data_IF_676982285230
#
_entry.id   IF_676982285230
#
_cell.length_a   1.000
_cell.length_b   1.000
_cell.length_c   1.000
_cell.angle_alpha   90.00
_cell.angle_beta   90.00
_cell.angle_gamma   90.00
#
_symmetry.space_group_name_H-M   'P 1'
#
loop_
_entity.id
_entity.type
_entity.pdbx_description
1 polymer ?
#
# COMPACT_ATOMS: atom_id res chain seq x y z
N UNK A 1 -14.61 18.99 -5.34
CA UNK A 1 -14.69 17.75 -3.93
C UNK A 1 -14.02 17.64 -2.82
N UNK A 2 -13.33 16.80 -3.04
CA UNK A 2 -12.14 16.52 -1.76
C UNK A 2 -11.56 17.72 -1.34
N UNK A 3 -10.66 19.04 -2.69
CA UNK A 3 -9.95 19.89 -2.21
C UNK A 3 -11.07 21.28 -1.52
N UNK A 4 -12.34 20.89 -2.37
CA UNK A 4 -13.06 22.18 -1.92
C UNK A 4 -13.71 21.63 -0.46
N UNK A 5 -14.14 20.63 0.06
CA UNK A 5 -14.38 20.19 0.98
C UNK A 5 -13.27 20.35 2.51
N UNK A 6 -12.17 21.10 1.88
CA UNK A 6 -11.47 21.57 2.91
C UNK A 6 -11.70 22.47 3.80
N UNK A 7 -12.55 23.61 2.56
CA UNK A 7 -13.04 24.81 2.90
C UNK A 7 -13.94 25.11 4.10
N UNK A 8 -14.77 24.08 4.54
CA UNK A 8 -15.62 23.66 6.04
C UNK A 8 -14.48 23.16 7.30
N UNK A 9 -13.60 23.12 6.76
CA UNK A 9 -12.35 22.23 7.96
C UNK A 9 -11.97 21.03 7.57
N UNK A 10 -11.13 20.17 8.26
CA UNK A 10 -10.46 18.89 8.41
C UNK A 10 -11.46 18.17 8.17
N UNK A 11 -12.06 17.69 9.15
CA UNK A 11 -13.37 16.51 9.26
C UNK A 11 -13.90 16.30 7.87
N UNK A 12 -14.34 17.13 7.33
CA UNK A 12 -15.20 17.10 6.17
C UNK A 12 -14.00 16.67 4.69
N UNK A 13 -12.95 16.74 4.98
CA UNK A 13 -12.29 16.66 4.04
C UNK A 13 -12.12 15.21 4.32
N UNK A 14 -11.70 14.72 5.10
CA UNK A 14 -11.49 13.37 5.40
C UNK A 14 -12.92 12.05 4.63
N UNK A 15 -13.82 12.88 5.48
CA UNK A 15 -15.30 11.93 5.15
C UNK A 15 -15.66 12.01 3.62
N UNK A 16 -15.34 13.16 3.05
CA UNK A 16 -15.27 13.06 1.16
C UNK A 16 -14.16 12.09 0.92
N UNK A 17 -13.05 11.90 1.25
CA UNK A 17 -12.01 11.36 0.76
C UNK A 17 -11.85 9.67 1.03
N UNK A 18 -12.61 9.27 2.49
CA UNK A 18 -13.23 8.15 2.80
C UNK A 18 -14.53 7.83 1.76
N UNK A 19 -15.18 8.71 1.40
CA UNK A 19 -16.47 8.12 0.44
C UNK A 19 -15.93 8.02 -0.60
N UNK A 20 -14.84 9.51 -1.55
CA UNK A 20 -14.69 9.27 -2.48
C UNK A 20 -13.74 7.62 -3.02
N UNK A 21 -12.90 7.00 -1.84
CA UNK A 21 -12.24 5.81 -1.29
C UNK A 21 -13.18 4.38 -1.71
N UNK A 22 -14.33 4.29 -1.45
CA UNK A 22 -15.25 3.75 -1.03
C UNK A 22 -16.25 3.61 -2.32
N UNK A 23 -15.93 5.13 -3.14
CA UNK A 23 -16.89 5.08 -4.74
C UNK A 23 -15.71 4.02 -5.69
N UNK A 24 -14.65 4.25 -5.68
CA UNK A 24 -13.46 3.82 -6.33
C UNK A 24 -13.21 2.53 -6.72
N UNK A 25 -13.39 1.50 -5.85
CA UNK A 25 -13.41 0.17 -5.75
C UNK A 25 -14.49 -0.30 -7.12
N UNK A 26 -15.98 0.73 -7.30
CA UNK A 26 -16.64 -0.45 -7.71
C UNK A 26 -16.09 -0.43 -9.58
N UNK A 27 -15.92 0.44 -10.27
CA UNK A 27 -15.34 0.01 -11.51
C UNK A 27 -14.54 -1.07 -11.37
N UNK A 28 -13.21 -1.33 -10.60
CA UNK A 28 -12.21 -2.13 -11.03
C UNK A 28 -13.00 -2.97 -10.31
N UNK A 29 -13.94 -3.70 -9.41
CA UNK A 29 -14.30 -5.07 -8.94
C UNK A 29 -14.85 -5.73 -9.98
N UNK A 30 -15.78 -4.58 -10.91
CA UNK A 30 -16.42 -5.24 -11.91
C UNK A 30 -15.13 -5.91 -13.20
N UNK A 31 -14.59 -4.97 -13.33
CA UNK A 31 -13.44 -5.59 -14.27
C UNK A 31 -12.65 -7.10 -14.03
N UNK A 32 -12.76 -6.48 -12.80
CA UNK A 32 -11.95 -8.42 -12.36
C UNK A 32 -12.86 -9.12 -12.19
N UNK A 33 -14.42 -8.98 -12.23
CA UNK A 33 -15.60 -10.20 -12.31
C UNK A 33 -15.46 -10.54 -13.67
N UNK A 34 -15.88 -9.57 -14.52
CA UNK A 34 -15.67 -9.93 -15.91
C UNK A 34 -14.20 -10.87 -16.65
N UNK A 35 -13.49 -10.10 -16.14
CA UNK A 35 -11.92 -10.51 -16.60
C UNK A 35 -11.94 -12.37 -16.06
N UNK A 36 -12.66 -12.56 -14.79
CA UNK A 36 -12.86 -13.72 -14.14
C UNK A 36 -13.78 -14.92 -15.05
N UNK A 37 -15.29 -14.23 -15.19
CA UNK A 37 -16.05 -14.81 -16.26
C UNK A 37 -15.50 -15.40 -17.31
N UNK A 38 -15.10 -14.39 -18.06
CA UNK A 38 -14.47 -14.51 -19.60
C UNK A 38 -12.98 -15.54 -19.75
N UNK A 39 -12.38 -15.63 -18.80
CA UNK A 39 -11.33 -16.47 -18.62
C UNK A 39 -11.40 -17.57 -18.33
N UNK A 40 -12.49 -17.76 -17.42
CA UNK A 40 -12.71 -19.23 -16.55
C UNK A 40 -13.52 -20.15 -17.33
N UNK A 41 -14.56 -19.54 -18.12
CA UNK A 41 -15.20 -19.83 -19.18
C UNK A 41 -14.28 -20.29 -20.69
N UNK A 42 -13.30 -19.75 -21.26
CA UNK A 42 -12.68 -20.13 -21.70
C UNK A 42 -11.36 -21.25 -21.47
N UNK A 43 -10.61 -21.42 -20.47
CA UNK A 43 -9.74 -22.51 -19.86
C UNK A 43 -9.48 -22.66 -18.31
N UNK A 44 -10.90 -22.35 -17.67
CA UNK A 44 -10.98 -22.81 -16.42
C UNK A 44 -9.92 -22.36 -15.60
N UNK A 45 -8.94 -22.44 -14.47
CA UNK A 45 -8.04 -22.14 -13.47
C UNK A 45 -7.12 -21.49 -14.91
N UNK A 46 -6.78 -22.83 -15.80
CA UNK A 46 -5.40 -21.82 -16.82
C UNK A 46 -5.61 -20.95 -17.43
N UNK A 47 -7.04 -20.54 -17.36
CA UNK A 47 -7.65 -19.45 -18.18
C UNK A 47 -6.97 -17.93 -17.20
N UNK A 48 -7.55 -18.05 -16.37
CA UNK A 48 -7.28 -16.90 -14.88
C UNK A 48 -5.90 -17.10 -15.04
N UNK A 49 -5.35 -17.46 -14.63
CA UNK A 49 -4.21 -17.60 -14.55
C UNK A 49 -3.17 -16.50 -15.60
N UNK A 50 -3.38 -17.20 -17.12
CA UNK A 50 -2.81 -16.43 -17.86
C UNK A 50 -3.28 -15.07 -18.15
N UNK A 51 -4.53 -14.76 -17.57
CA UNK A 51 -5.43 -13.39 -17.59
C UNK A 51 -4.72 -12.71 -16.70
N UNK A 52 -4.22 -13.45 -15.75
CA UNK A 52 -3.47 -12.41 -14.67
C UNK A 52 -2.00 -12.10 -15.52
N UNK A 53 -1.35 -13.44 -16.15
CA UNK A 53 0.24 -12.92 -16.54
C UNK A 53 -0.17 -11.61 -17.65
N UNK A 54 -1.56 -11.91 -18.64
CA UNK A 54 -1.89 -10.62 -19.38
C UNK A 54 -1.94 -9.52 -18.68
N UNK A 55 -2.66 -8.87 -18.07
CA UNK A 55 -2.34 -8.16 -16.59
C UNK A 55 -1.27 -7.43 -16.91
N UNK A 56 0.28 -8.27 -16.37
CA UNK A 56 1.07 -8.43 -16.02
C UNK A 56 2.31 -8.10 -17.13
N UNK A 57 2.06 -8.40 -18.34
CA UNK A 57 2.37 -8.41 -19.85
C UNK A 57 3.55 -7.11 -20.19
N UNK A 58 2.92 -6.09 -19.38
CA UNK A 58 3.28 -4.85 -19.86
C UNK A 58 3.90 -4.12 -18.18
N UNK A 59 4.03 -5.09 -17.38
CA UNK A 59 4.48 -4.47 -16.21
C UNK A 59 6.00 -3.68 -16.17
N UNK A 60 6.82 -3.88 -17.19
CA UNK A 60 8.20 -2.75 -17.38
C UNK A 60 7.74 -1.31 -17.46
N UNK A 61 6.55 -0.92 -18.17
CA UNK A 61 6.10 0.08 -18.27
C UNK A 61 5.40 0.38 -17.27
N UNK A 62 4.70 -0.35 -16.69
CA UNK A 62 4.21 -0.09 -15.55
C UNK A 62 4.52 0.61 -14.55
N UNK A 63 6.04 -0.22 -14.14
CA UNK A 63 6.76 0.16 -12.74
C UNK A 63 7.92 0.85 -13.23
N UNK A 64 7.66 1.53 -14.51
CA UNK A 64 8.89 2.85 -15.18
C UNK A 64 7.93 3.74 -14.97
N UNK A 65 6.76 3.81 -15.27
CA UNK A 65 5.34 4.78 -14.53
C UNK A 65 5.19 5.07 -13.08
N UNK A 66 5.62 4.24 -12.35
CA UNK A 66 5.48 4.06 -10.95
C UNK A 66 6.46 4.50 -10.16
N UNK A 67 7.65 4.09 -10.73
CA UNK A 67 8.91 4.39 -10.67
C UNK A 67 9.40 5.98 -10.76
N UNK A 68 8.98 6.60 -11.55
CA UNK A 68 8.77 7.65 -11.61
C UNK A 68 8.20 8.96 -10.30
N UNK A 69 7.19 8.30 -10.00
CA UNK A 69 6.63 9.47 -9.21
C UNK A 69 7.66 9.29 -7.87
N UNK A 70 7.82 8.83 -6.96
CA UNK A 70 9.29 9.08 -6.47
C UNK A 70 10.34 9.65 -6.61
N UNK A 71 11.09 9.40 -7.77
CA UNK A 71 11.78 10.16 -8.34
C UNK A 71 11.86 11.53 -8.44
N UNK A 72 10.74 12.06 -8.70
CA UNK A 72 9.98 13.40 -9.10
C UNK A 72 9.84 13.89 -7.83
N UNK A 73 9.32 13.33 -6.71
CA UNK A 73 9.31 13.96 -5.24
C UNK A 73 10.52 14.18 -4.63
N UNK A 74 11.35 13.28 -4.61
CA UNK A 74 12.94 13.47 -4.34
C UNK A 74 13.43 15.08 -5.32
N UNK A 75 13.00 14.72 -6.22
CA UNK A 75 13.59 16.26 -7.16
C UNK A 75 12.93 17.13 -6.48
N UNK A 76 11.74 17.40 -6.51
CA UNK A 76 11.38 18.72 -5.73
C UNK A 76 11.93 18.92 -4.26
N UNK A 77 11.80 17.81 -3.64
CA UNK A 77 12.86 17.85 -2.06
C UNK A 77 14.35 18.45 -2.43
N UNK A 78 15.14 17.79 -3.30
CA UNK A 78 16.06 18.51 -3.79
C UNK A 78 16.02 19.74 -3.96
N UNK A 79 15.13 20.25 -4.66
CA UNK A 79 15.04 21.47 -5.14
C UNK A 79 14.83 22.75 -3.99
N UNK A 80 14.39 22.08 -3.59
CA UNK A 80 13.24 22.87 -1.83
C UNK A 80 14.89 22.83 -0.98
N UNK A 81 15.89 21.83 -0.68
CA UNK A 81 16.76 21.99 0.52
C UNK A 81 18.03 22.78 -0.29
N UNK A 82 17.99 22.70 -1.22
CA UNK A 82 19.30 23.65 -2.21
C UNK A 82 19.06 25.09 -2.43
N UNK A 83 17.80 25.73 -1.95
CA UNK A 83 17.40 26.83 -2.49
C UNK A 83 17.07 27.36 -3.67
N UNK A 84 17.17 26.15 -4.65
CA UNK A 84 16.68 26.85 -5.67
C UNK A 84 15.49 27.72 -6.09
N UNK A 85 15.23 28.27 -7.10
CA UNK A 85 14.39 29.27 -8.16
C UNK A 85 12.83 28.67 -7.79
N UNK A 86 11.65 29.39 -7.48
CA UNK A 86 10.37 28.89 -7.35
C UNK A 86 9.95 28.09 -8.82
N UNK A 87 10.09 28.45 -9.81
CA UNK A 87 9.78 27.85 -11.54
C UNK A 87 10.37 26.64 -11.39
N UNK A 88 11.96 25.81 -10.54
CA UNK A 88 11.99 24.77 -10.64
C UNK A 88 11.17 23.99 -9.20
N UNK A 89 10.81 24.59 -7.94
CA UNK A 89 10.06 23.69 -7.40
C UNK A 89 7.98 23.81 -7.61
N UNK A 90 7.89 24.83 -8.47
CA UNK A 90 6.75 24.35 -9.74
C UNK A 90 6.40 23.25 -11.04
N UNK A 91 7.52 23.50 -11.43
CA UNK A 91 7.77 22.08 -12.34
C UNK A 91 7.90 20.75 -11.37
N UNK A 92 8.86 20.28 -10.94
CA UNK A 92 8.84 19.80 -9.76
C UNK A 92 7.60 19.19 -9.07
N UNK A 93 6.81 20.28 -8.71
CA UNK A 93 5.27 19.79 -7.91
C UNK A 93 3.80 19.39 -8.93
N UNK A 94 4.21 20.17 -10.07
CA UNK A 94 3.54 19.50 -11.52
C UNK A 94 3.59 17.66 -11.51
N UNK A 95 5.24 17.26 -12.03
CA UNK A 95 5.73 16.31 -12.04
C UNK A 95 5.02 15.67 -11.03
N UNK A 96 5.37 15.67 -9.23
CA UNK A 96 4.92 14.69 -8.18
C UNK A 96 3.71 14.48 -8.33
N UNK A 97 2.69 15.81 -8.40
CA UNK A 97 1.59 15.21 -8.69
C UNK A 97 0.89 13.86 -9.61
N UNK A 98 1.66 14.12 -10.67
CA UNK A 98 1.33 13.00 -11.61
C UNK A 98 1.98 11.68 -11.61
N UNK A 99 2.96 11.89 -10.42
CA UNK A 99 3.45 10.20 -9.72
C UNK A 99 2.71 9.73 -8.52
N UNK A 100 2.24 10.75 -8.11
CA UNK A 100 0.81 10.76 -7.09
C UNK A 100 -0.28 9.46 -7.85
N UNK A 101 -0.60 10.15 -9.28
CA UNK A 101 -1.87 9.35 -9.88
C UNK A 101 -1.49 7.62 -10.49
N UNK A 102 0.17 8.00 -11.09
CA UNK A 102 0.80 6.65 -10.95
C UNK A 102 1.00 5.82 -10.59
N UNK A 103 1.41 6.05 -9.12
CA UNK A 103 1.67 5.58 -7.60
C UNK A 103 -0.19 4.42 -7.23
N UNK A 104 -1.03 5.51 -7.70
CA UNK A 104 -2.11 5.08 -7.47
C UNK A 104 -2.42 3.75 -8.71
N UNK A 105 -2.79 4.47 -9.67
CA UNK A 105 -2.60 3.07 -11.26
C UNK A 105 -1.59 1.60 -10.74
N UNK A 106 -0.40 1.79 -10.17
CA UNK A 106 0.27 1.08 -10.03
C UNK A 106 -0.04 -0.10 -9.00
N UNK A 107 -0.68 0.29 -7.91
CA UNK A 107 -1.44 -0.28 -6.33
C UNK A 107 -2.58 -1.01 -7.25
N UNK A 108 -3.32 -0.10 -8.57
CA UNK A 108 -4.28 -0.68 -8.63
C UNK A 108 -4.37 -2.15 -9.80
N UNK A 109 -2.84 -2.21 -10.60
CA UNK A 109 -2.68 -3.43 -11.10
C UNK A 109 -2.19 -4.44 -10.23
N UNK A 110 -1.34 -3.95 -8.88
CA UNK A 110 -1.01 -5.20 -8.24
C UNK A 110 -2.34 -5.78 -7.56
N UNK A 111 -2.91 -5.38 -7.18
CA UNK A 111 -4.08 -5.56 -6.68
C UNK A 111 -4.91 -6.11 -7.66
N UNK A 112 -5.23 -6.13 -8.75
CA UNK A 112 -5.57 -6.67 -9.94
C UNK A 112 -5.29 -8.09 -9.83
N UNK A 113 -4.34 -7.82 -10.36
CA UNK A 113 -3.61 -9.09 -10.72
C UNK A 113 -3.12 -10.16 -9.05
N UNK A 114 -3.03 -9.50 -8.38
CA UNK A 114 -2.74 -10.61 -7.10
C UNK A 114 -4.65 -11.11 -6.66
N UNK A 115 -5.25 -10.80 -7.45
CA UNK A 115 -7.03 -11.32 -7.34
C UNK A 115 -6.77 -12.06 -8.12
N UNK A 116 -6.57 -12.45 -9.24
CA UNK A 116 -6.40 -13.46 -10.05
C UNK A 116 -6.01 -14.09 -10.22
N UNK A 117 -4.89 -14.28 -9.67
CA UNK A 117 -3.48 -15.06 -9.42
C UNK A 117 -3.81 -16.14 -8.14
N UNK A 118 -4.28 -15.28 -7.23
CA UNK A 118 -4.89 -15.56 -6.13
C UNK A 118 -5.98 -17.32 -5.83
N UNK A 119 -6.77 -16.45 -7.00
CA UNK A 119 -7.87 -17.40 -7.61
C UNK A 119 -7.53 -18.77 -8.07
N UNK A 120 -6.37 -18.47 -8.99
CA UNK A 120 -6.17 -19.22 -9.97
C UNK A 120 -4.85 -20.66 -9.06
N UNK A 121 -4.76 -19.97 -8.24
CA UNK A 121 -3.89 -20.61 -7.16
C UNK A 121 -4.70 -21.32 -6.02
N UNK A 122 -5.64 -20.76 -5.70
CA UNK A 122 -6.47 -21.01 -4.85
C UNK A 122 -6.92 -22.63 -5.79
N UNK A 123 -7.58 -22.56 -6.91
CA UNK A 123 -8.16 -23.76 -7.82
C UNK A 123 -7.21 -24.79 -7.83
N UNK A 124 -5.51 -24.39 -8.05
CA UNK A 124 -4.43 -25.50 -7.97
C UNK A 124 -4.28 -26.16 -6.50
N UNK A 125 -4.81 -25.28 -5.23
CA UNK A 125 -4.62 -26.04 -4.17
C UNK A 125 -6.03 -26.70 -3.82
N UNK A 126 -6.90 -26.82 -4.36
CA UNK A 126 -8.18 -27.50 -4.33
C UNK A 126 -8.22 -28.50 -4.40
N UNK A 127 -6.93 -28.80 -5.56
CA UNK A 127 -6.89 -30.00 -6.48
C UNK A 127 -5.98 -30.84 -6.38
N UNK A 128 -4.56 -30.15 -5.54
CA UNK A 128 -4.13 -30.62 -5.16
C UNK A 128 -3.87 -30.95 -3.71
N UNK A 129 -5.09 -30.63 -2.97
CA UNK A 129 -5.25 -31.13 -1.13
C UNK A 129 -6.71 -31.72 -1.84
N UNK A 130 -7.11 -32.41 -3.12
CA UNK A 130 -7.63 -33.79 -2.81
C UNK A 130 -8.77 -33.48 -2.30
N UNK A 131 -9.53 -32.16 -2.24
CA UNK A 131 -10.69 -31.86 -2.21
C UNK A 131 -11.65 -31.67 -3.62
N UNK A 132 -12.71 -32.83 -3.71
CA UNK A 132 -14.11 -33.11 -4.89
C UNK A 132 -14.38 -31.53 -4.40
N UNK A 133 -15.04 -31.33 -3.74
CA UNK A 133 -16.21 -29.88 -4.11
C UNK A 133 -15.75 -28.93 -2.82
N UNK A 134 -15.54 -27.58 -3.04
CA UNK A 134 -15.58 -26.76 -1.98
C UNK A 134 -16.97 -26.36 -1.86
N UNK A 135 -17.60 -26.81 -0.18
CA UNK A 135 -18.99 -26.29 -0.14
C UNK A 135 -19.32 -25.23 0.36
N UNK A 136 -19.53 -23.92 0.27
CA UNK A 136 -19.68 -22.70 1.01
C UNK A 136 -20.55 -22.74 2.29
N UNK A 137 -21.24 -23.44 2.31
CA UNK A 137 -22.74 -24.24 3.06
C UNK A 137 -21.94 -25.20 4.54
N UNK A 138 -20.84 -25.69 4.43
CA UNK A 138 -19.86 -26.39 5.28
C UNK A 138 -19.41 -26.14 6.65
N UNK A 139 -19.92 -26.02 7.78
CA UNK A 139 -19.36 -25.53 8.38
C UNK A 139 -17.73 -25.31 8.73
N UNK A 140 -17.08 -26.17 8.57
CA UNK A 140 -15.48 -25.89 8.12
C UNK A 140 -15.32 -24.91 6.85
N UNK A 141 -15.96 -24.85 5.87
CA UNK A 141 -15.53 -23.77 4.64
C UNK A 141 -15.88 -22.23 5.14
N UNK A 142 -17.46 -22.44 5.61
CA UNK A 142 -18.09 -20.95 6.27
C UNK A 142 -16.99 -20.18 7.43
N UNK A 143 -16.77 -21.22 8.67
CA UNK A 143 -15.83 -20.62 9.28
C UNK A 143 -14.57 -19.93 8.63
N UNK A 144 -14.20 -20.76 8.16
CA UNK A 144 -12.77 -20.62 7.05
C UNK A 144 -12.64 -19.08 6.02
N UNK A 145 -14.10 -18.82 5.43
CA UNK A 145 -14.64 -17.84 4.63
C UNK A 145 -14.63 -16.70 5.93
N UNK A 146 -15.20 -16.93 6.62
CA UNK A 146 -15.01 -15.39 7.69
C UNK A 146 -14.16 -15.14 8.58
N UNK A 147 -13.58 -15.93 9.07
CA UNK A 147 -11.80 -15.79 9.55
C UNK A 147 -11.18 -15.02 8.54
N UNK A 148 -11.00 -15.91 7.57
CA UNK A 148 -10.21 -15.35 5.87
C UNK A 148 -10.42 -13.42 6.02
N UNK A 149 -11.80 -13.57 5.54
CA UNK A 149 -12.51 -12.00 5.23
C UNK A 149 -12.10 -10.55 6.28
N UNK A 150 -11.69 -11.32 7.55
CA UNK A 150 -11.61 -10.28 8.95
C UNK A 150 -9.72 -10.14 8.88
N UNK A 151 -8.93 -11.08 8.01
CA UNK A 151 -7.41 -11.07 7.97
C UNK A 151 -6.88 -9.58 7.72
N UNK A 152 -7.46 -9.01 6.55
CA UNK A 152 -7.56 -7.56 5.77
C UNK A 152 -7.54 -6.48 6.94
N UNK A 153 -8.39 -6.53 7.75
CA UNK A 153 -8.73 -5.97 8.51
C UNK A 153 -7.91 -5.77 9.83
N UNK A 154 -7.27 -7.10 10.09
CA UNK A 154 -6.46 -7.63 11.17
C UNK A 154 -5.25 -6.47 10.81
N UNK A 155 -4.78 -6.99 10.01
CA UNK A 155 -3.52 -6.23 9.10
C UNK A 155 -3.49 -5.17 8.95
N UNK A 156 -4.61 -4.22 8.50
CA UNK A 156 -4.51 -2.26 8.36
C UNK A 156 -4.47 -2.65 10.31
N UNK A 157 -5.40 -2.48 10.94
CA UNK A 157 -5.14 -2.01 12.44
C UNK A 157 -3.70 -2.19 13.19
N UNK A 158 -2.85 -3.23 12.17
CA UNK A 158 -1.77 -2.92 13.16
C UNK A 158 -0.43 -2.44 12.68
N UNK A 159 -0.95 -2.02 11.09
CA UNK A 159 -0.12 -1.54 10.27
C UNK A 159 -0.47 -0.06 10.83
N UNK A 160 -1.47 0.59 11.01
CA UNK A 160 -2.06 2.06 11.21
C UNK A 160 -1.77 2.28 12.62
N UNK A 161 -1.68 1.22 13.25
CA UNK A 161 -1.45 1.38 15.13
C UNK A 161 0.11 2.11 15.01
N UNK A 162 1.08 1.16 13.97
CA UNK A 162 2.60 0.76 14.31
C UNK A 162 3.13 2.26 13.76
N UNK A 163 2.37 3.04 12.09
CA UNK A 163 2.59 4.40 11.74
C UNK A 163 2.16 4.98 12.55
N UNK A 164 0.91 5.07 13.55
CA UNK A 164 0.48 6.36 14.26
C UNK A 164 1.27 6.93 15.72
N UNK A 165 1.66 5.25 16.09
CA UNK A 165 2.57 5.65 16.75
C UNK A 165 3.77 5.99 16.87
N UNK A 166 4.56 5.50 15.53
CA UNK A 166 5.62 6.25 15.19
C UNK A 166 5.13 7.34 15.19
N UNK A 167 4.44 8.19 13.95
CA UNK A 167 4.32 9.82 13.90
C UNK A 167 4.01 10.51 15.08
N UNK A 168 3.18 9.73 16.02
CA UNK A 168 3.27 10.28 17.68
C UNK A 168 4.68 10.90 18.01
N UNK A 169 5.68 9.94 18.58
CA UNK A 169 7.20 9.68 18.82
C UNK A 169 7.67 10.90 17.68
N UNK A 170 7.31 11.21 16.70
CA UNK A 170 8.16 12.04 15.79
C UNK A 170 7.88 13.96 15.77
N UNK A 171 6.39 13.86 15.89
CA UNK A 171 6.20 15.02 16.60
C UNK A 171 6.34 15.32 17.65
N UNK A 172 6.17 14.99 18.91
CA UNK A 172 6.57 14.82 20.41
C UNK A 172 8.57 15.38 20.25
N UNK A 173 8.82 15.10 19.17
CA UNK A 173 10.13 15.35 19.27
C UNK A 173 10.55 16.51 18.51
N UNK A 174 9.72 16.92 17.93
CA UNK A 174 9.32 18.12 16.73
C UNK A 174 9.20 19.49 17.94
N UNK A 175 8.68 19.01 18.82
CA UNK A 175 8.02 19.86 19.87
C UNK A 175 8.86 20.01 20.84
N UNK A 176 9.62 19.66 21.64
CA UNK A 176 10.22 19.08 22.12
C UNK A 176 11.55 20.90 22.42
N UNK A 177 11.16 21.57 23.15
CA UNK A 177 12.15 23.10 22.98
C UNK A 177 13.46 22.73 23.48
N UNK A 178 13.38 21.85 24.21
CA UNK A 178 15.09 21.45 24.71
C UNK A 178 15.92 21.05 23.44
N UNK A 179 15.25 20.71 22.49
CA UNK A 179 15.82 20.37 21.44
C UNK A 179 15.70 21.53 20.21
N UNK A 180 14.99 21.93 20.27
CA UNK A 180 14.96 23.29 19.34
C UNK A 180 16.19 24.42 19.56
N UNK A 181 16.63 24.65 20.56
CA UNK A 181 17.46 25.58 21.04
C UNK A 181 19.39 25.24 20.29
N UNK A 182 19.16 23.50 20.28
CA UNK A 182 20.44 22.68 19.69
C UNK A 182 20.01 22.81 18.56
N UNK A 183 19.30 22.83 17.30
CA UNK A 183 19.14 23.43 16.10
C UNK A 183 19.96 24.72 15.70
N UNK A 184 19.15 25.68 16.49
CA UNK A 184 19.65 27.13 16.54
C UNK A 184 21.34 27.51 16.63
N UNK A 185 21.90 26.47 17.37
CA UNK A 185 23.14 26.54 17.45
C UNK A 185 24.14 25.47 16.40
N UNK A 186 23.37 24.89 15.53
CA UNK A 186 24.10 24.05 14.87
C UNK A 186 23.85 24.08 13.09
N UNK A 187 23.07 25.02 12.59
CA UNK A 187 23.28 26.12 11.66
C UNK A 187 24.41 25.83 10.79
N UNK A 188 26.06 25.67 11.58
CA UNK A 188 26.78 25.85 10.58
C UNK A 188 27.81 24.27 10.48
N UNK A 189 27.30 23.97 11.61
CA UNK A 189 28.31 22.10 11.43
C UNK A 189 27.22 21.11 11.69
N UNK A 190 27.07 20.54 10.41
CA UNK A 190 26.28 19.04 10.53
C UNK A 190 25.01 19.24 10.31
N UNK A 191 24.19 18.43 10.15
CA UNK A 191 22.53 18.59 10.40
C UNK A 191 22.16 17.03 11.25
N UNK A 192 22.01 16.93 12.85
CA UNK A 192 21.73 16.13 13.54
C UNK A 192 20.70 15.15 13.37
N UNK A 193 19.37 16.06 12.65
CA UNK A 193 17.84 15.44 12.05
C UNK A 193 18.01 14.38 11.50
N UNK A 194 18.74 14.72 10.23
CA UNK A 194 18.50 13.44 9.40
C UNK A 194 19.17 12.39 9.99
N UNK A 195 20.44 12.51 10.38
CA UNK A 195 20.87 11.24 11.28
C UNK A 195 19.98 10.10 12.14
N UNK A 196 19.28 11.14 13.14
CA UNK A 196 18.46 10.71 14.35
C UNK A 196 16.68 10.03 13.51
N UNK A 197 16.54 10.75 12.86
CA UNK A 197 15.07 10.25 11.82
C UNK A 197 15.30 9.18 11.27
N UNK A 198 16.31 8.90 10.63
CA UNK A 198 16.63 7.45 9.85
C UNK A 198 17.32 6.89 11.21
N UNK A 199 17.88 6.81 12.68
CA UNK A 199 18.31 5.95 13.53
C UNK A 199 16.98 5.20 13.79
N UNK A 200 15.06 5.98 13.63
CA UNK A 200 13.81 5.47 14.07
C UNK A 200 13.39 4.57 12.80
N UNK A 201 13.76 4.39 11.63
CA UNK A 201 13.53 3.26 10.96
C UNK A 201 13.49 1.47 11.62
N UNK A 202 14.65 1.48 12.35
CA UNK A 202 14.42 0.21 13.27
C UNK A 202 13.12 -0.04 13.75
N UNK A 203 12.52 1.11 14.25
CA UNK A 203 10.96 0.90 14.48
C UNK A 203 10.18 0.50 13.84
N UNK A 204 10.14 0.91 12.47
CA UNK A 204 9.89 0.24 11.69
C UNK A 204 9.86 -1.00 11.46
N UNK A 205 11.33 -1.32 11.34
CA UNK A 205 11.57 -3.00 11.08
C UNK A 205 10.93 -3.78 12.05
N UNK A 206 11.25 -3.35 13.60
CA UNK A 206 10.35 -4.54 14.35
C UNK A 206 8.87 -4.30 14.20
N UNK A 207 7.93 -3.16 13.67
CA UNK A 207 6.68 -3.20 13.79
C UNK A 207 5.80 -3.94 12.39
N UNK A 208 6.75 -4.27 11.58
CA UNK A 208 6.65 -5.18 10.43
C UNK A 208 6.77 -6.72 10.54
N UNK A 209 7.66 -6.91 11.66
CA UNK A 209 8.09 -8.41 11.71
C UNK A 209 6.73 -8.93 12.93
N UNK A 210 5.87 -8.18 13.29
CA UNK A 210 4.62 -8.85 14.05
C UNK A 210 3.57 -9.13 12.90
N UNK A 211 3.02 -7.96 12.07
CA UNK A 211 2.47 -8.35 10.88
C UNK A 211 2.75 -9.28 9.52
N UNK A 212 3.88 -9.23 9.51
CA UNK A 212 4.90 -10.40 8.51
C UNK A 212 4.52 -11.85 9.39
N UNK A 213 4.82 -12.04 10.02
CA UNK A 213 4.37 -13.53 11.06
C UNK A 213 3.21 -13.98 11.30
N UNK A 214 2.24 -12.24 10.76
CA UNK A 214 0.73 -13.33 10.99
C UNK A 214 0.13 -13.46 9.36
N UNK A 215 0.42 -13.08 8.46
CA UNK A 215 0.79 -13.92 6.54
C UNK A 215 1.34 -14.96 6.94
N UNK A 216 2.88 -14.81 7.28
CA UNK A 216 3.81 -16.19 7.12
C UNK A 216 3.13 -17.54 8.24
N UNK A 217 1.84 -17.97 8.23
CA UNK A 217 1.54 -18.78 9.22
C UNK A 217 2.90 -20.08 8.36
N UNK A 218 3.84 -19.77 8.78
CA UNK A 218 4.62 -20.87 8.32
C UNK A 218 5.73 -21.68 9.47
N UNK A 219 5.11 -22.91 9.87
CA UNK A 219 5.64 -23.70 10.49
C UNK A 219 6.93 -23.43 11.52
N UNK A 220 6.73 -22.84 12.44
CA UNK A 220 7.55 -23.13 13.69
C UNK A 220 7.26 -24.07 14.58
N UNK A 221 7.24 -25.15 14.39
CA UNK A 221 7.25 -26.59 15.23
C UNK A 221 7.33 -27.68 14.22
N UNK A 222 8.04 -28.14 14.03
CA UNK A 222 8.63 -29.26 13.77
C UNK A 222 9.87 -29.14 12.84
N UNK A 223 10.65 -29.05 13.98
CA UNK A 223 12.69 -29.60 13.77
C UNK A 223 12.81 -30.06 15.06
N UNK A 224 12.88 -31.48 15.59
CA UNK A 224 13.68 -31.33 16.14
C UNK A 224 15.05 -30.98 16.72
#
# INVERSE_FOLDING_TARGET
>A
DVADACRTGAATNVIFGLALGYKSVIIPIFAIAIAIYVSFSLAAMYGIAVAALGMLSTIATGLAIDAYGPISDNAGGIAEMAGMSHKIRERTDALDAAGNTTAAIGKGFAIGSAALVSLALFGAYVSRAGIKTVDVLTPKAFIGLIVGAMLPYWFSAMTMKSVGSAALKMVEERNDPTRRTRYAYSTYSRNPFRSRNSRRCPCWCTSFRCPGCHLSFKHRRSMG
#
